data_IF_713594838650
#
_entry.id   IF_713594838650
#
_cell.length_a   1.000
_cell.length_b   1.000
_cell.length_c   1.000
_cell.angle_alpha   90.00
_cell.angle_beta   90.00
_cell.angle_gamma   90.00
#
_symmetry.space_group_name_H-M   'P 1'
#
loop_
_entity.id
_entity.type
_entity.pdbx_description
1 polymer ?
#
# COMPACT_ATOMS: atom_id res chain seq x y z
N UNK A 1 23.91 -44.90 53.87
CA UNK A 1 22.68 -45.74 53.34
C UNK A 1 22.34 -44.77 51.84
N UNK A 2 22.10 -45.99 51.13
CA UNK A 2 21.30 -46.26 50.24
C UNK A 2 20.81 -45.34 49.19
N UNK A 3 20.94 -45.62 47.94
CA UNK A 3 21.15 -46.14 46.78
C UNK A 3 20.48 -45.68 45.62
N UNK A 4 21.71 -45.70 44.68
CA UNK A 4 20.91 -45.24 42.94
C UNK A 4 19.95 -46.26 42.53
N UNK A 5 19.03 -45.96 41.87
CA UNK A 5 18.19 -46.48 40.47
C UNK A 5 18.25 -45.68 39.45
N UNK A 6 18.90 -46.59 38.38
CA UNK A 6 19.10 -46.42 37.15
C UNK A 6 17.80 -46.96 36.10
N UNK A 7 16.88 -46.67 35.32
CA UNK A 7 15.63 -47.50 34.69
C UNK A 7 16.15 -47.38 32.93
N UNK A 8 16.37 -47.86 32.66
CA UNK A 8 16.61 -48.21 31.06
C UNK A 8 15.35 -48.46 30.34
N UNK A 9 15.51 -48.43 28.98
CA UNK A 9 14.48 -47.91 27.83
C UNK A 9 14.08 -49.65 27.75
N UNK A 10 12.54 -49.93 27.23
CA UNK A 10 12.08 -50.40 25.95
C UNK A 10 10.76 -49.64 25.51
N UNK A 11 11.32 -49.73 23.63
CA UNK A 11 10.40 -49.86 22.60
C UNK A 11 10.55 -51.44 22.44
N UNK A 12 9.51 -52.04 21.62
CA UNK A 12 8.70 -51.51 20.22
C UNK A 12 7.37 -51.90 20.18
N UNK A 13 6.55 -51.93 19.05
CA UNK A 13 6.00 -52.63 18.04
C UNK A 13 5.19 -51.86 17.09
N UNK A 14 5.02 -52.21 15.60
CA UNK A 14 4.25 -51.83 14.76
C UNK A 14 2.57 -52.62 14.80
N UNK A 15 1.90 -51.65 14.37
CA UNK A 15 1.29 -52.47 13.03
C UNK A 15 0.15 -51.07 12.35
N UNK A 16 -0.09 -51.87 11.06
CA UNK A 16 -1.37 -51.44 9.65
C UNK A 16 -1.95 -50.21 9.77
N UNK A 17 -1.23 -49.59 8.39
CA UNK A 17 -2.21 -49.16 7.54
C UNK A 17 -3.68 -49.02 7.86
N UNK A 18 -4.18 -47.82 7.42
CA UNK A 18 -5.59 -47.90 7.21
C UNK A 18 -5.81 -46.56 5.98
N UNK A 19 -6.04 -46.50 4.69
CA UNK A 19 -5.78 -46.10 4.07
C UNK A 19 -7.57 -45.06 3.85
N UNK A 20 -8.04 -43.72 4.37
CA UNK A 20 -9.47 -43.45 4.25
C UNK A 20 -9.23 -42.09 3.55
N UNK A 21 -9.04 -41.88 2.29
CA UNK A 21 -9.83 -40.55 1.79
C UNK A 21 -10.46 -40.23 1.74
N UNK A 22 -10.87 -38.83 2.06
CA UNK A 22 -11.66 -38.04 1.94
C UNK A 22 -11.13 -36.03 1.98
N UNK A 23 -11.69 -35.89 1.03
CA UNK A 23 -12.13 -34.42 0.95
C UNK A 23 -11.51 -32.86 1.47
N UNK A 24 -10.75 -32.07 0.84
CA UNK A 24 -10.61 -30.65 1.18
C UNK A 24 -11.87 -30.17 1.61
N UNK A 25 -11.47 -29.55 3.49
CA UNK A 25 -11.98 -28.49 3.47
C UNK A 25 -10.67 -27.41 4.06
N UNK A 26 -10.73 -26.23 3.22
CA UNK A 26 -9.65 -25.13 3.09
C UNK A 26 -9.89 -24.32 4.53
N UNK A 27 -9.62 -24.96 5.45
CA UNK A 27 -9.36 -24.42 6.70
C UNK A 27 -8.73 -23.13 6.29
N UNK A 28 -9.21 -21.52 6.15
CA UNK A 28 -8.70 -20.05 6.43
C UNK A 28 -8.09 -20.33 8.30
N UNK A 29 -6.80 -20.44 7.57
CA UNK A 29 -5.88 -20.38 8.65
C UNK A 29 -5.95 -18.67 8.91
N UNK A 30 -6.25 -18.43 10.08
CA UNK A 30 -5.84 -16.52 10.72
C UNK A 30 -4.21 -16.72 10.59
N UNK A 31 -3.49 -16.21 9.91
CA UNK A 31 -2.31 -15.65 9.69
C UNK A 31 -2.42 -14.33 10.29
N UNK A 32 -1.81 -13.93 11.26
CA UNK A 32 -1.56 -12.86 12.05
C UNK A 32 -0.09 -12.51 11.60
N UNK A 33 -0.11 -11.13 11.20
CA UNK A 33 1.19 -11.00 10.27
C UNK A 33 2.39 -10.35 11.59
N UNK A 34 3.09 -10.96 11.89
CA UNK A 34 4.23 -11.07 12.29
C UNK A 34 5.36 -11.10 11.72
N UNK A 35 5.75 -9.88 11.08
CA UNK A 35 6.66 -9.64 9.75
C UNK A 35 8.33 -9.73 10.66
N UNK A 36 9.12 -10.51 10.50
CA UNK A 36 10.09 -10.00 10.61
C UNK A 36 10.91 -8.77 10.31
N UNK A 37 12.18 -8.68 11.21
CA UNK A 37 12.53 -6.88 10.86
C UNK A 37 13.78 -6.92 10.14
N UNK A 38 13.56 -7.09 8.95
CA UNK A 38 14.53 -6.60 7.90
C UNK A 38 14.44 -7.02 6.74
N UNK A 39 12.76 -7.01 6.12
CA UNK A 39 12.25 -6.31 4.83
C UNK A 39 12.58 -4.82 4.77
N UNK A 40 12.61 -4.38 3.74
CA UNK A 40 12.49 -2.85 3.55
C UNK A 40 10.72 -2.62 3.64
N UNK A 41 10.64 -1.68 5.13
CA UNK A 41 9.46 -1.47 5.26
C UNK A 41 8.74 -1.20 4.46
N UNK A 42 8.80 -1.12 3.47
CA UNK A 42 7.88 -0.78 1.97
C UNK A 42 7.83 -2.34 1.03
N UNK A 43 6.51 -3.27 1.68
CA UNK A 43 5.74 -3.75 0.89
C UNK A 43 4.84 -2.99 -0.22
N UNK A 44 4.99 -2.98 -1.17
CA UNK A 44 3.74 -2.65 -2.80
C UNK A 44 3.45 -3.76 -2.67
N UNK A 45 1.46 -4.04 -2.41
CA UNK A 45 0.89 -4.88 -3.32
C UNK A 45 1.26 -4.73 -4.75
N UNK A 46 1.87 -6.19 -5.21
CA UNK A 46 1.96 -6.26 -6.58
C UNK A 46 0.98 -6.25 -7.38
N UNK A 47 -0.22 -7.20 -6.54
CA UNK A 47 -1.40 -7.27 -7.55
C UNK A 47 -1.98 -6.36 -8.33
N UNK A 48 -2.41 -5.12 -8.41
CA UNK A 48 -2.30 -4.09 -9.44
C UNK A 48 -1.58 -3.89 -10.33
N UNK A 49 -0.02 -4.47 -10.78
CA UNK A 49 0.17 -4.38 -12.33
C UNK A 49 0.49 -5.97 -13.01
N UNK A 50 0.42 -7.07 -12.04
CA UNK A 50 0.18 -8.33 -12.64
C UNK A 50 -1.02 -8.60 -12.94
N UNK A 51 -2.37 -8.53 -12.56
CA UNK A 51 -3.79 -8.33 -12.93
C UNK A 51 -4.15 -7.90 -14.26
N UNK A 52 -3.08 -6.01 -14.22
CA UNK A 52 -3.45 -5.48 -15.11
C UNK A 52 -3.27 -6.20 -16.31
N UNK A 53 -2.32 -7.20 -16.53
CA UNK A 53 -1.86 -8.07 -18.01
C UNK A 53 -2.55 -8.80 -18.35
N UNK A 54 -2.82 -9.78 -17.67
CA UNK A 54 -3.64 -11.22 -17.70
C UNK A 54 -5.18 -11.26 -17.52
N UNK A 55 -5.72 -10.27 -17.02
CA UNK A 55 -7.21 -9.76 -17.26
C UNK A 55 -7.53 -9.16 -18.22
N UNK A 56 -6.54 -8.47 -18.74
CA UNK A 56 -6.60 -7.36 -20.08
C UNK A 56 -6.74 -8.17 -21.35
N UNK A 57 -6.71 -9.02 -21.64
CA UNK A 57 -6.95 -9.58 -22.84
C UNK A 57 -8.29 -9.50 -23.28
N UNK A 58 -9.29 -8.57 -22.98
CA UNK A 58 -10.73 -8.51 -23.14
C UNK A 58 -10.66 -6.94 -23.94
N UNK A 59 -11.24 -7.03 -25.28
CA UNK A 59 -11.46 -6.38 -26.02
C UNK A 59 -11.60 -4.75 -26.31
N UNK A 60 -11.24 -3.90 -27.33
CA UNK A 60 -10.60 -2.51 -27.29
C UNK A 60 -12.10 -1.72 -27.81
N UNK A 61 -13.43 -2.38 -27.47
CA UNK A 61 -14.85 -1.21 -27.96
C UNK A 61 -15.47 -1.00 -26.68
N UNK A 62 -15.17 -1.47 -25.56
CA UNK A 62 -16.35 -1.48 -24.44
C UNK A 62 -15.80 -1.56 -23.32
N UNK A 63 -14.59 -1.19 -23.19
CA UNK A 63 -13.42 -1.68 -21.93
C UNK A 63 -13.35 -0.81 -20.65
N UNK A 64 -13.60 0.39 -21.27
CA UNK A 64 -12.74 1.80 -20.10
C UNK A 64 -14.09 1.66 -18.98
N UNK A 65 -14.84 1.79 -19.14
CA UNK A 65 -15.77 2.02 -18.16
C UNK A 65 -16.24 0.65 -17.24
N UNK A 66 -16.34 -0.68 -18.27
CA UNK A 66 -16.31 -2.11 -17.09
C UNK A 66 -15.20 -2.07 -16.55
N UNK A 67 -13.73 -1.88 -16.74
CA UNK A 67 -12.31 -1.81 -16.00
C UNK A 67 -12.37 -0.80 -15.09
N UNK A 68 -13.00 0.13 -15.40
CA UNK A 68 -12.81 1.29 -13.65
C UNK A 68 -13.86 0.62 -12.97
N UNK A 69 -15.21 -0.22 -13.33
CA UNK A 69 -15.85 -0.59 -12.06
C UNK A 69 -15.08 -2.05 -11.66
N UNK A 70 -14.45 -2.78 -12.68
CA UNK A 70 -13.62 -3.94 -12.33
C UNK A 70 -12.72 -3.45 -10.77
N UNK A 71 -11.94 -2.37 -11.60
CA UNK A 71 -10.76 -1.84 -10.70
C UNK A 71 -11.22 -1.35 -9.24
N UNK A 72 -12.08 -1.14 -8.99
CA UNK A 72 -13.03 -0.13 -7.99
C UNK A 72 -13.56 -1.30 -7.49
N UNK A 73 -14.14 -2.47 -8.16
CA UNK A 73 -14.70 -3.86 -7.02
C UNK A 73 -13.59 -4.30 -6.21
N UNK A 74 -12.31 -4.53 -7.18
CA UNK A 74 -11.40 -5.31 -6.38
C UNK A 74 -10.90 -4.71 -5.80
N UNK A 75 -10.87 -3.17 -5.56
CA UNK A 75 -9.94 -2.04 -4.81
C UNK A 75 -11.15 -2.36 -3.27
N UNK A 76 -12.34 -2.39 -3.35
CA UNK A 76 -13.49 -2.05 -2.42
C UNK A 76 -13.20 -4.10 -1.59
N UNK A 77 -13.20 -4.78 -2.15
CA UNK A 77 -12.83 -6.27 -1.73
C UNK A 77 -11.64 -6.97 -1.53
N UNK A 78 -10.47 -6.13 -1.60
CA UNK A 78 -9.66 -7.14 -1.23
C UNK A 78 -8.61 -5.79 -0.83
N UNK A 79 -7.75 -4.95 -1.42
CA UNK A 79 -7.07 -3.68 -1.19
C UNK A 79 -7.40 -2.71 -0.04
N UNK A 80 -8.92 -2.22 0.38
CA UNK A 80 -9.63 -1.83 1.52
C UNK A 80 -9.62 -2.44 2.62
N UNK A 81 -10.23 -3.60 2.68
CA UNK A 81 -9.98 -4.13 3.92
C UNK A 81 -8.66 -4.99 4.54
N UNK A 82 -7.59 -4.82 3.77
CA UNK A 82 -6.39 -5.24 3.86
C UNK A 82 -5.63 -3.33 4.04
N UNK A 83 -6.05 -2.33 3.72
CA UNK A 83 -5.58 -1.27 4.22
C UNK A 83 -6.08 -1.10 5.61
N UNK A 84 -7.46 -1.66 5.87
CA UNK A 84 -8.20 -1.15 6.95
C UNK A 84 -7.57 -2.25 8.26
N UNK A 85 -6.27 -2.83 8.36
CA UNK A 85 -5.63 -3.59 9.13
C UNK A 85 -4.16 -2.33 9.72
N UNK A 86 -4.42 -1.16 9.03
CA UNK A 86 -3.70 0.13 9.18
C UNK A 86 -4.19 0.71 10.52
N UNK A 87 -3.15 1.06 10.91
CA UNK A 87 -4.02 2.59 11.60
C UNK A 87 -4.21 4.09 11.07
N UNK A 88 -3.58 3.93 9.79
CA UNK A 88 -4.31 5.04 8.65
C UNK A 88 -4.02 4.26 7.60
N UNK A 89 -5.26 4.83 6.60
CA UNK A 89 -5.30 4.42 5.44
C UNK A 89 -5.58 5.98 4.96
N UNK A 90 -4.45 6.09 3.67
CA UNK A 90 -4.30 8.01 3.20
C UNK A 90 -4.55 7.76 1.57
N UNK A 91 -5.14 8.47 0.74
CA UNK A 91 -5.63 8.63 -0.09
C UNK A 91 -4.25 10.26 -0.62
N UNK A 92 -3.46 10.26 -1.47
CA UNK A 92 -2.60 10.84 -1.78
C UNK A 92 -2.72 11.58 -3.30
N UNK A 93 -2.45 12.67 -3.99
CA UNK A 93 -2.30 12.80 -5.57
C UNK A 93 -1.54 14.07 -5.05
N UNK A 94 -1.24 14.71 -6.38
CA UNK A 94 -0.50 15.38 -7.23
C UNK A 94 -0.64 16.52 -7.87
N UNK A 95 -0.88 17.28 -8.36
CA UNK A 95 -1.44 18.57 -9.42
C UNK A 95 -0.18 19.35 -10.07
N UNK A 96 0.84 19.16 -10.65
CA UNK A 96 1.64 19.95 -11.52
C UNK A 96 1.22 20.82 -12.53
N UNK A 97 1.76 21.84 -12.76
CA UNK A 97 1.04 22.89 -13.44
C UNK A 97 2.12 23.33 -14.27
N UNK A 98 2.86 22.69 -15.43
CA UNK A 98 4.25 22.68 -16.02
C UNK A 98 4.52 24.29 -16.14
N UNK A 99 3.56 24.91 -16.93
CA UNK A 99 3.16 26.26 -17.67
C UNK A 99 3.86 27.45 -16.60
N UNK A 100 3.77 27.01 -14.78
CA UNK A 100 3.93 28.11 -13.82
C UNK A 100 5.09 27.71 -13.11
N UNK A 101 6.02 26.28 -13.03
CA UNK A 101 6.52 25.58 -12.60
C UNK A 101 6.20 25.39 -10.66
N UNK A 102 4.77 25.13 -10.71
CA UNK A 102 4.24 25.04 -9.30
C UNK A 102 3.24 23.94 -9.37
N UNK A 103 2.72 23.41 -8.09
CA UNK A 103 1.79 22.24 -8.14
C UNK A 103 1.08 22.64 -7.19
N UNK A 104 0.05 21.38 -6.42
CA UNK A 104 -0.30 21.44 -5.16
C UNK A 104 -0.53 20.18 -4.99
N UNK A 105 -0.51 19.47 -3.61
CA UNK A 105 -0.82 18.66 -2.92
C UNK A 105 -1.94 17.94 -2.35
N UNK A 106 -2.48 16.79 -2.87
CA UNK A 106 -3.94 16.50 -1.78
C UNK A 106 -3.97 15.56 -0.86
N UNK A 107 -4.21 15.63 -0.01
CA UNK A 107 -4.47 14.48 0.97
C UNK A 107 -5.46 14.15 2.17
N UNK A 108 -5.88 12.60 1.86
CA UNK A 108 -7.64 12.43 2.32
C UNK A 108 -7.44 11.64 3.17
N UNK A 109 -7.72 11.72 4.50
CA UNK A 109 -8.15 10.81 5.49
C UNK A 109 -9.12 9.75 4.57
N UNK A 110 -10.43 10.75 5.28
CA UNK A 110 -11.64 10.21 5.56
C UNK A 110 -13.03 11.39 5.16
N UNK A 111 -13.95 10.92 5.02
CA UNK A 111 -15.30 12.18 4.40
C UNK A 111 -14.96 12.82 5.83
N UNK A 112 -15.17 14.19 5.99
CA UNK A 112 -15.00 15.37 6.83
C UNK A 112 -13.67 15.10 7.81
N UNK A 113 -12.69 14.17 7.70
CA UNK A 113 -11.67 14.23 8.56
C UNK A 113 -11.04 15.47 8.65
N UNK A 114 -10.72 16.03 9.56
CA UNK A 114 -9.91 17.61 9.83
C UNK A 114 -8.86 17.67 9.21
N UNK A 115 -8.13 16.61 8.99
CA UNK A 115 -6.53 16.52 8.41
C UNK A 115 -6.71 16.25 7.45
N UNK A 116 -8.14 16.74 6.30
CA UNK A 116 -7.91 16.16 5.14
C UNK A 116 -6.89 17.70 4.62
N UNK A 117 -6.30 18.08 3.74
CA UNK A 117 -6.26 19.46 3.12
C UNK A 117 -5.14 19.09 1.83
N UNK A 118 -4.91 20.00 1.17
CA UNK A 118 -4.86 20.38 -0.11
C UNK A 118 -3.75 21.64 0.07
N UNK A 119 -2.37 21.21 -0.12
CA UNK A 119 -1.06 21.87 0.00
C UNK A 119 -0.55 22.46 -1.03
N UNK A 120 -0.65 23.91 -1.18
CA UNK A 120 0.33 24.85 -2.49
C UNK A 120 1.54 24.54 -1.99
N UNK A 121 1.98 24.05 -3.55
CA UNK A 121 3.75 23.77 -4.00
C UNK A 121 4.22 24.49 -4.83
N UNK A 122 4.64 26.07 -4.44
CA UNK A 122 5.27 27.01 -5.73
C UNK A 122 6.54 26.60 -6.30
N UNK A 123 7.10 25.85 -5.36
CA UNK A 123 8.33 25.65 -5.96
C UNK A 123 8.51 23.86 -6.61
N UNK A 124 7.73 23.53 -6.89
CA UNK A 124 7.92 21.87 -7.43
C UNK A 124 7.96 21.87 -8.86
N UNK A 125 8.66 21.46 -9.12
CA UNK A 125 9.62 21.20 -10.48
C UNK A 125 8.95 19.72 -11.68
N UNK A 126 8.13 19.32 -11.11
CA UNK A 126 7.39 18.03 -11.96
C UNK A 126 6.52 17.37 -11.29
N UNK A 127 6.17 16.33 -11.95
CA UNK A 127 4.84 15.37 -11.19
C UNK A 127 5.13 14.63 -9.99
N UNK A 128 6.96 14.00 -10.32
CA UNK A 128 7.28 13.05 -9.59
C UNK A 128 7.22 14.16 -8.10
N UNK A 129 7.13 15.47 -8.09
CA UNK A 129 7.61 16.40 -6.87
C UNK A 129 6.40 16.33 -6.01
N UNK A 130 5.43 16.69 -6.65
CA UNK A 130 3.81 17.18 -6.42
C UNK A 130 3.36 15.61 -5.70
N UNK A 131 3.58 14.51 -6.34
CA UNK A 131 3.30 13.04 -6.04
C UNK A 131 3.96 12.88 -4.10
N UNK A 132 5.16 13.12 -4.53
CA UNK A 132 6.07 12.78 -3.51
C UNK A 132 5.81 13.44 -2.03
N UNK A 133 5.76 14.81 -2.82
CA UNK A 133 5.37 15.87 -1.62
C UNK A 133 3.94 15.64 -0.58
N UNK A 134 3.40 14.91 -1.40
CA UNK A 134 1.81 14.62 -1.30
C UNK A 134 2.41 13.70 -0.16
N UNK A 135 2.54 12.71 -0.16
CA UNK A 135 3.04 11.31 0.64
C UNK A 135 4.02 11.87 1.83
N UNK A 136 5.07 12.40 1.87
CA UNK A 136 6.15 13.20 3.28
C UNK A 136 4.88 14.02 3.65
N UNK A 137 4.26 14.85 3.52
CA UNK A 137 2.85 15.61 3.83
C UNK A 137 2.12 14.56 5.17
N UNK A 138 1.20 13.93 4.52
CA UNK A 138 0.72 12.36 4.72
C UNK A 138 1.25 11.85 5.97
N UNK A 139 2.51 11.39 5.68
CA UNK A 139 3.12 11.11 6.81
C UNK A 139 3.72 11.98 8.10
N UNK A 140 3.75 12.80 7.58
CA UNK A 140 4.20 13.77 8.56
C UNK A 140 2.95 14.07 9.13
N UNK A 141 1.40 13.92 9.07
CA UNK A 141 0.55 14.26 10.03
C UNK A 141 0.00 13.03 11.01
N UNK A 142 0.91 12.08 10.74
CA UNK A 142 0.75 10.73 11.61
C UNK A 142 1.29 10.27 12.93
N UNK A 143 1.18 10.29 13.66
CA UNK A 143 1.70 9.16 14.62
C UNK A 143 2.94 9.01 14.18
N UNK A 144 4.30 8.99 14.33
CA UNK A 144 5.60 8.20 13.64
C UNK A 144 5.17 6.76 13.79
N UNK A 145 4.94 6.35 15.24
CA UNK A 145 4.88 5.02 15.44
C UNK A 145 3.97 4.51 14.59
N UNK A 146 2.85 4.87 13.98
CA UNK A 146 1.58 4.81 13.59
C UNK A 146 2.21 3.80 12.31
N UNK A 147 1.11 2.53 12.37
CA UNK A 147 1.20 1.85 10.58
C UNK A 147 0.28 3.04 9.43
N UNK A 148 0.77 2.91 8.50
CA UNK A 148 0.35 3.61 7.15
C UNK A 148 0.45 3.23 6.36
N UNK A 149 -1.10 2.95 5.69
CA UNK A 149 -0.93 2.57 4.09
C UNK A 149 -1.43 4.20 3.60
N UNK A 150 -0.19 4.11 2.39
CA UNK A 150 -0.34 5.50 1.12
C UNK A 150 -1.29 5.03 0.02
N UNK A 151 -2.18 5.19 -0.11
CA UNK A 151 -2.75 5.15 -1.28
C UNK A 151 -3.02 6.03 -2.27
N UNK A 152 -1.83 5.99 -3.58
CA UNK A 152 -1.31 6.65 -4.37
C UNK A 152 -1.36 6.30 -5.96
N UNK A 153 -2.14 7.02 -6.82
CA UNK A 153 -2.07 6.43 -8.22
C UNK A 153 -0.28 7.05 -8.91
N UNK A 154 0.52 7.15 -8.42
CA UNK A 154 1.18 7.55 -8.74
C UNK A 154 2.75 6.26 -8.64
N UNK A 155 2.90 5.52 -10.19
CA UNK A 155 3.48 4.82 -10.33
C UNK A 155 4.68 4.27 -10.23
N UNK A 156 5.54 5.84 -10.29
CA UNK A 156 6.46 6.38 -10.64
C UNK A 156 6.95 6.68 -9.38
N UNK A 157 6.52 7.24 -8.52
CA UNK A 157 7.06 7.36 -7.10
C UNK A 157 6.89 5.93 -6.37
N UNK A 158 6.34 5.01 -6.44
CA UNK A 158 6.18 3.84 -5.96
C UNK A 158 7.54 2.92 -6.16
N UNK A 159 7.81 3.32 -7.73
CA UNK A 159 8.84 2.51 -8.45
C UNK A 159 10.27 3.09 -8.11
N UNK A 160 10.20 4.26 -7.98
CA UNK A 160 11.70 5.16 -7.66
C UNK A 160 11.75 4.95 -5.74
N UNK A 161 10.68 4.83 -5.21
CA UNK A 161 11.12 4.39 -3.65
C UNK A 161 11.51 3.01 -3.71
N UNK A 162 10.97 2.18 -4.27
CA UNK A 162 11.49 1.00 -4.39
C UNK A 162 13.14 0.67 -5.00
N UNK A 163 13.33 0.95 -5.84
CA UNK A 163 14.36 0.69 -6.12
C UNK A 163 16.01 1.35 -5.70
N UNK A 164 15.64 2.56 -4.40
CA UNK A 164 16.57 2.63 -4.25
C UNK A 164 17.04 4.03 -5.34
N UNK A 165 16.82 4.16 -6.55
CA UNK A 165 17.18 5.06 -7.43
C UNK A 165 16.34 6.92 -7.55
N UNK A 166 17.05 7.80 -7.07
CA UNK A 166 16.95 8.63 -6.48
C UNK A 166 17.59 9.61 -6.80
N UNK A 167 17.25 10.23 -8.59
CA UNK A 167 17.66 11.42 -9.36
C UNK A 167 17.19 12.40 -8.96
N UNK A 168 15.84 12.31 -8.77
CA UNK A 168 14.99 13.00 -7.64
C UNK A 168 15.38 13.71 -6.14
N UNK A 169 15.62 14.81 -6.21
CA UNK A 169 15.68 15.25 -4.31
C UNK A 169 14.16 15.05 -3.61
N UNK A 170 13.38 15.15 -3.95
CA UNK A 170 11.70 14.89 -3.58
C UNK A 170 11.74 13.06 -3.09
N UNK A 171 11.92 12.63 -3.70
CA UNK A 171 12.19 10.84 -3.47
C UNK A 171 13.46 10.51 -2.63
N UNK A 172 14.32 11.13 -2.68
CA UNK A 172 15.25 10.78 -1.75
C UNK A 172 14.69 10.98 -0.39
N UNK A 173 14.24 12.33 -0.23
CA UNK A 173 13.45 13.00 1.58
C UNK A 173 12.36 11.87 1.79
N UNK A 174 11.84 11.14 0.25
CA UNK A 174 10.69 10.55 1.09
C UNK A 174 11.54 9.19 1.12
N UNK A 175 12.36 8.57 0.63
CA UNK A 175 13.15 7.27 1.35
C UNK A 175 13.36 7.97 2.50
N UNK A 176 14.23 8.79 2.85
CA UNK A 176 14.75 8.90 4.03
C UNK A 176 13.79 9.59 5.59
N UNK A 177 12.43 9.86 5.03
CA UNK A 177 11.06 10.07 5.81
C UNK A 177 10.47 8.84 6.03
N UNK A 178 10.17 7.52 5.14
CA UNK A 178 9.69 6.18 4.86
C UNK A 178 10.93 5.60 6.23
N UNK A 179 12.37 5.25 6.23
CA UNK A 179 13.16 4.84 6.63
C UNK A 179 13.31 5.22 7.83
N UNK A 180 13.26 6.43 8.14
CA UNK A 180 13.62 6.80 9.42
C UNK A 180 12.36 7.15 10.68
N UNK A 181 10.84 6.60 9.91
CA UNK A 181 9.41 6.49 10.42
C UNK A 181 10.00 5.22 11.61
N UNK A 182 9.35 5.11 12.27
CA UNK A 182 9.39 3.70 13.51
C UNK A 182 8.27 2.62 12.84
N UNK A 183 6.88 3.91 12.54
CA UNK A 183 5.70 2.71 11.92
C UNK A 183 5.79 2.35 10.66
N UNK A 184 5.24 1.50 10.16
CA UNK A 184 5.29 0.47 9.25
C UNK A 184 4.62 1.71 8.23
N UNK A 185 5.06 1.36 6.69
CA UNK A 185 4.44 2.17 5.76
C UNK A 185 4.51 1.52 4.77
N UNK A 186 3.35 1.47 4.05
CA UNK A 186 3.12 0.58 3.37
C UNK A 186 2.54 1.40 1.90
N UNK A 187 3.39 1.68 0.71
CA UNK A 187 2.58 2.26 -1.06
C UNK A 187 1.79 1.60 -1.48
N UNK A 188 0.09 1.42 -1.41
CA UNK A 188 -0.62 0.85 -2.02
C UNK A 188 -0.74 1.63 -3.46
N UNK A 189 -0.44 0.94 -4.55
CA UNK A 189 -1.05 1.62 -6.31
C UNK A 189 -2.54 1.56 -6.18
N UNK A 190 -3.08 2.65 -6.61
CA UNK A 190 -4.55 2.73 -6.72
C UNK A 190 -4.70 2.86 -8.16
N UNK A 191 -5.85 2.65 -8.82
CA UNK A 191 -6.17 3.12 -10.31
C UNK A 191 -6.45 4.31 -10.45
N UNK A 192 -5.63 4.89 -11.32
CA UNK A 192 -6.12 6.42 -11.65
C UNK A 192 -7.48 6.68 -12.37
N UNK A 193 -8.35 7.82 -11.91
CA UNK A 193 -9.98 7.79 -11.79
C UNK A 193 -10.63 6.68 -12.62
N UNK A 194 -10.49 5.63 -11.58
CA UNK A 194 -11.14 4.22 -11.11
C UNK A 194 -12.23 4.80 -10.87
N UNK A 195 -13.00 5.71 -10.49
CA UNK A 195 -13.74 5.85 -9.48
C UNK A 195 -14.15 5.56 -7.87
N UNK A 196 -12.95 5.69 -7.52
CA UNK A 196 -12.17 5.41 -6.42
C UNK A 196 -12.71 6.67 -4.92
N UNK A 197 -13.68 6.87 -4.60
CA UNK A 197 -13.87 7.76 -3.76
C UNK A 197 -13.15 8.98 -2.88
N UNK A 198 -12.28 7.64 -2.43
CA UNK A 198 -10.75 8.61 -1.82
C UNK A 198 -9.71 9.10 -2.62
N UNK A 199 -9.44 8.28 -3.75
CA UNK A 199 -8.16 9.22 -5.19
C UNK A 199 -9.10 10.30 -5.57
N UNK A 200 -10.11 10.03 -5.81
CA UNK A 200 -10.89 11.57 -6.24
C UNK A 200 -10.79 12.63 -5.37
N UNK A 201 -11.05 12.46 -4.27
CA UNK A 201 -11.29 13.38 -3.25
C UNK A 201 -9.52 13.90 -2.91
N UNK A 202 -8.52 13.26 -2.77
CA UNK A 202 -7.12 13.24 -3.26
C UNK A 202 -6.57 14.39 -4.52
N UNK A 203 -7.20 14.09 -5.53
CA UNK A 203 -7.12 14.64 -7.29
C UNK A 203 -7.76 16.43 -6.80
N UNK A 204 -9.25 15.93 -6.05
CA UNK A 204 -9.65 17.40 -6.03
C UNK A 204 -8.60 18.30 -4.80
N UNK A 205 -8.30 17.98 -4.00
CA UNK A 205 -7.77 18.62 -3.11
C UNK A 205 -6.30 19.17 -3.85
N UNK A 206 -5.50 18.30 -4.50
CA UNK A 206 -4.14 18.00 -5.31
C UNK A 206 -4.50 19.36 -6.49
N UNK A 207 -5.72 19.64 -7.05
CA UNK A 207 -5.76 20.68 -8.30
C UNK A 207 -6.20 22.05 -7.53
N UNK A 208 -7.18 21.71 -6.15
CA UNK A 208 -7.72 23.16 -5.25
C UNK A 208 -5.96 23.85 -4.74
N UNK A 209 -4.90 23.62 -4.37
CA UNK A 209 -3.55 23.59 -3.94
C UNK A 209 -3.04 23.48 -4.99
N UNK A 210 -2.80 23.80 -6.46
CA UNK A 210 -1.73 23.86 -7.68
C UNK A 210 -2.64 25.33 -8.13
N UNK A 211 -3.86 25.85 -7.72
CA UNK A 211 -4.17 26.81 -7.62
C UNK A 211 -4.20 28.01 -7.36
N UNK A 212 -3.52 27.92 -5.75
CA UNK A 212 -3.31 29.02 -5.05
C UNK A 212 -1.98 29.38 -5.58
#
# INVERSE_FOLDING_TARGET
MFSQKIGHATHPANSTETRCRTRAGAQITHMSPHLPASVPKVISYPYFCNLSSDAMAINHGKSRQKKRRYLRKFFEMIVEPYCATFDHMIFTDGSYRHHIGAGGAGIFFALKDPRNCSIALPTAKSTCDVEAMAIIHALNMCDPKASVAICTDSQNVIQAVKSGYAANKCIQSLQDVITQRPGYTELVKVPAHGGLLGNAMADKLAREGSRR
#
